data_IF_607566203070
#
_entry.id   IF_607566203070
#
_cell.length_a   1.000
_cell.length_b   1.000
_cell.length_c   1.000
_cell.angle_alpha   90.00
_cell.angle_beta   90.00
_cell.angle_gamma   90.00
#
_symmetry.space_group_name_H-M   'P 1'
#
loop_
_entity.id
_entity.type
_entity.pdbx_description
1 polymer ?
#
# COMPACT_ATOMS: atom_id res chain seq x y z
N UNK A 1 -3.13 5.84 10.17
CA UNK A 1 -2.84 5.61 11.51
C UNK A 1 -2.39 4.04 11.64
N UNK A 2 -1.61 3.34 11.95
CA UNK A 2 -1.35 2.33 12.57
C UNK A 2 -2.27 1.94 14.01
N UNK A 3 -2.49 0.44 14.35
CA UNK A 3 -3.18 0.01 15.52
C UNK A 3 -2.23 1.02 16.28
N UNK A 4 -3.24 1.16 17.42
CA UNK A 4 -2.31 2.06 19.12
C UNK A 4 -1.39 1.26 19.67
N UNK A 5 -0.87 0.29 19.85
CA UNK A 5 0.00 -0.36 20.10
C UNK A 5 1.14 -0.57 19.14
N UNK A 6 1.04 -0.46 17.73
CA UNK A 6 2.12 -0.52 16.55
C UNK A 6 2.69 0.64 16.31
N UNK A 7 1.58 2.11 17.02
CA UNK A 7 1.97 3.21 16.77
C UNK A 7 3.00 3.84 18.48
N UNK A 8 2.71 3.24 19.84
CA UNK A 8 3.40 2.99 20.84
C UNK A 8 4.73 2.42 20.74
N UNK A 9 4.67 1.02 20.17
CA UNK A 9 5.84 0.51 19.52
C UNK A 9 7.02 1.33 18.46
N UNK A 10 6.58 2.28 17.88
CA UNK A 10 7.21 3.04 17.23
C UNK A 10 7.58 4.51 17.85
N UNK A 11 6.76 4.92 18.72
CA UNK A 11 7.12 5.83 19.20
C UNK A 11 8.22 5.61 19.95
N UNK A 12 8.22 4.57 21.09
CA UNK A 12 9.01 4.18 21.87
C UNK A 12 10.70 3.65 20.72
N UNK A 13 10.19 2.96 20.24
CA UNK A 13 11.41 2.77 18.68
C UNK A 13 12.44 3.69 18.59
N UNK A 14 11.20 5.30 18.19
CA UNK A 14 12.16 6.44 17.66
C UNK A 14 12.39 7.26 18.98
N UNK A 15 12.35 7.18 20.39
CA UNK A 15 13.11 7.48 21.41
C UNK A 15 13.96 6.51 21.71
N UNK A 16 13.63 5.58 21.82
CA UNK A 16 15.21 4.64 21.87
C UNK A 16 16.75 4.88 20.95
N UNK A 17 16.36 5.76 20.07
CA UNK A 17 17.58 6.03 18.74
C UNK A 17 18.08 6.99 19.57
N UNK A 18 17.79 7.80 20.47
CA UNK A 18 18.19 9.11 21.02
C UNK A 18 18.46 9.91 20.04
N UNK A 19 19.86 10.83 19.80
CA UNK A 19 20.61 11.27 18.93
C UNK A 19 20.79 10.95 17.31
N UNK A 20 20.44 9.54 17.37
CA UNK A 20 20.26 9.22 15.61
C UNK A 20 19.15 9.37 15.12
N UNK A 21 19.78 9.84 13.47
CA UNK A 21 18.31 10.45 12.90
C UNK A 21 17.41 8.97 12.17
N UNK A 22 16.60 9.27 12.38
CA UNK A 22 14.88 8.06 12.21
C UNK A 22 14.24 8.11 11.20
N UNK A 23 14.09 7.62 9.92
CA UNK A 23 12.81 7.93 9.01
C UNK A 23 12.13 7.30 9.01
N UNK A 24 10.86 7.74 9.39
CA UNK A 24 9.56 7.28 9.31
C UNK A 24 8.89 7.45 7.72
N UNK A 25 8.94 6.62 7.12
CA UNK A 25 7.53 6.37 6.02
C UNK A 25 6.50 5.86 5.67
N UNK A 26 5.35 5.84 5.49
CA UNK A 26 3.78 5.63 5.43
C UNK A 26 3.07 6.33 4.58
N UNK A 27 2.83 5.64 3.48
CA UNK A 27 1.65 6.50 2.99
C UNK A 27 0.21 6.90 3.40
N UNK A 28 0.11 6.10 4.86
CA UNK A 28 -1.07 6.69 5.23
C UNK A 28 -0.97 8.74 5.66
N UNK A 29 0.68 8.74 5.73
CA UNK A 29 0.58 9.95 6.50
C UNK A 29 0.32 11.34 5.86
N UNK A 30 0.28 10.89 4.23
CA UNK A 30 -0.82 11.79 3.41
C UNK A 30 -2.40 11.97 3.36
N UNK A 31 -3.00 10.63 4.45
CA UNK A 31 -3.96 10.90 4.34
C UNK A 31 -4.68 11.21 5.72
N UNK A 32 -3.17 11.35 7.00
CA UNK A 32 -3.66 11.53 8.16
C UNK A 32 -4.46 13.17 8.38
N UNK A 33 -5.84 13.40 9.48
CA UNK A 33 -6.18 14.47 8.89
C UNK A 33 -5.59 15.11 10.19
N UNK A 34 -5.97 16.19 10.52
CA UNK A 34 -5.65 17.92 11.19
C UNK A 34 -4.85 17.13 13.01
N UNK A 35 -6.07 16.55 13.51
CA UNK A 35 -5.66 16.08 14.86
C UNK A 35 -4.80 15.05 14.67
N UNK A 36 -4.61 14.03 13.84
CA UNK A 36 -3.74 12.64 13.08
C UNK A 36 -2.08 13.19 12.94
N UNK A 37 -2.14 14.50 12.23
CA UNK A 37 -1.07 15.20 11.85
C UNK A 37 -0.81 16.00 12.96
N UNK A 38 -1.20 16.57 13.94
CA UNK A 38 -0.56 17.02 15.26
C UNK A 38 -0.43 16.24 16.86
N UNK A 39 -1.27 14.90 16.78
CA UNK A 39 -0.64 13.64 17.35
C UNK A 39 0.74 13.01 17.02
N UNK A 40 0.84 13.15 15.60
CA UNK A 40 1.91 12.29 14.91
C UNK A 40 2.94 13.04 15.89
N UNK A 41 3.23 14.64 15.21
CA UNK A 41 4.27 15.69 15.73
C UNK A 41 4.11 15.87 16.71
N UNK A 42 3.78 15.51 17.87
CA UNK A 42 3.71 15.31 18.80
C UNK A 42 4.11 14.47 19.99
N UNK A 43 4.21 13.09 19.45
CA UNK A 43 4.32 11.98 20.22
C UNK A 43 5.64 11.55 19.43
N UNK A 44 6.56 11.93 18.43
CA UNK A 44 7.31 11.96 17.95
C UNK A 44 8.41 13.18 18.12
N UNK A 45 7.77 13.98 19.02
CA UNK A 45 8.79 15.01 19.43
C UNK A 45 8.25 16.33 18.80
N UNK A 46 7.89 17.09 19.62
CA UNK A 46 7.47 18.41 18.95
C UNK A 46 8.68 19.72 18.26
N UNK A 47 8.50 19.60 17.19
CA UNK A 47 9.74 20.37 17.00
C UNK A 47 10.84 19.87 16.22
N UNK A 48 10.94 18.36 16.57
CA UNK A 48 11.76 17.65 16.28
C UNK A 48 11.18 17.25 14.99
N UNK A 49 10.19 16.65 14.58
CA UNK A 49 10.33 15.68 12.94
C UNK A 49 9.91 16.86 12.09
N UNK A 50 10.95 16.51 10.82
CA UNK A 50 10.67 17.30 9.58
C UNK A 50 10.29 16.39 8.15
N UNK A 51 8.88 17.20 8.32
CA UNK A 51 7.80 16.58 7.05
C UNK A 51 8.64 16.47 5.82
N UNK A 52 8.74 15.01 5.11
CA UNK A 52 9.19 15.37 3.38
C UNK A 52 7.54 14.86 2.74
N UNK A 53 7.33 15.35 1.62
CA UNK A 53 6.40 14.91 0.69
C UNK A 53 6.78 14.73 -0.69
N UNK A 54 6.25 14.12 -1.16
CA UNK A 54 7.15 13.27 -2.69
C UNK A 54 5.81 14.08 -3.64
N UNK A 55 6.04 15.24 -4.33
CA UNK A 55 4.91 15.89 -5.31
C UNK A 55 5.06 14.69 -6.69
N UNK A 56 4.39 14.51 -7.31
CA UNK A 56 4.47 13.45 -8.54
C UNK A 56 3.10 14.33 -9.72
N UNK A 57 3.80 14.73 -10.96
CA UNK A 57 2.84 14.84 -11.64
C UNK A 57 1.52 14.09 -12.26
N UNK A 58 0.40 14.93 -11.71
CA UNK A 58 -1.29 14.09 -12.03
C UNK A 58 -1.74 12.97 -12.97
N UNK A 59 -0.48 13.24 -14.34
CA UNK A 59 -0.61 12.31 -15.46
C UNK A 59 0.15 11.23 -15.52
N UNK A 60 1.07 11.19 -14.63
CA UNK A 60 1.79 9.96 -13.52
C UNK A 60 0.97 9.53 -12.83
N UNK A 61 0.59 10.16 -12.01
CA UNK A 61 0.08 9.20 -10.84
C UNK A 61 -1.18 8.69 -11.02
N UNK A 62 -1.85 9.47 -12.28
CA UNK A 62 -3.67 9.05 -12.00
C UNK A 62 -3.65 7.33 -12.56
N UNK A 63 -2.84 6.81 -13.75
CA UNK A 63 -2.77 5.70 -14.18
C UNK A 63 -2.52 4.95 -13.35
N UNK A 64 -1.41 5.40 -12.23
CA UNK A 64 -0.32 4.41 -11.48
C UNK A 64 -1.51 3.98 -10.09
N UNK A 65 -2.50 5.21 -9.70
CA UNK A 65 -3.22 5.03 -8.70
C UNK A 65 -4.60 4.10 -9.28
N UNK A 66 -5.00 4.07 -10.32
CA UNK A 66 -5.85 3.53 -11.23
C UNK A 66 -5.34 1.70 -10.57
N UNK A 67 -4.03 1.91 -10.92
CA UNK A 67 -3.85 0.25 -10.89
C UNK A 67 -4.06 -0.72 -9.23
N UNK A 68 -3.04 0.51 -8.59
CA UNK A 68 -3.13 -0.17 -7.23
C UNK A 68 -4.30 -0.04 -6.78
N UNK A 69 -5.70 0.74 -7.21
CA UNK A 69 -6.71 0.28 -6.84
C UNK A 69 -7.49 -0.72 -7.51
N UNK A 70 -7.10 -1.20 -8.58
CA UNK A 70 -7.28 -2.51 -9.33
C UNK A 70 -6.57 -3.65 -8.66
N UNK A 71 -5.19 -3.34 -8.15
CA UNK A 71 -5.30 -4.50 -7.54
C UNK A 71 -5.53 -4.47 -5.95
N UNK A 72 -6.22 -3.94 -5.56
CA UNK A 72 -7.47 -3.77 -4.50
C UNK A 72 -8.60 -4.01 -4.27
N UNK A 73 -8.78 -4.38 -5.98
CA UNK A 73 -10.41 -4.45 -6.00
C UNK A 73 -11.31 -3.92 -7.08
N UNK A 74 -10.75 -2.69 -7.38
CA UNK A 74 -11.82 -2.37 -8.72
C UNK A 74 -11.90 -2.54 -9.85
N UNK A 75 -13.18 -2.30 -10.27
CA UNK A 75 -13.42 -2.95 -11.59
C UNK A 75 -14.19 -2.18 -12.33
N UNK A 76 -13.83 -0.97 -12.34
CA UNK A 76 -13.90 0.21 -13.40
C UNK A 76 -12.90 0.40 -13.76
N UNK A 77 -12.79 0.30 -15.47
CA UNK A 77 -12.11 0.49 -16.28
C UNK A 77 -11.02 1.69 -16.28
N UNK A 78 -10.25 1.95 -16.55
CA UNK A 78 -9.12 3.12 -16.54
C UNK A 78 -10.31 4.55 -16.49
N UNK A 79 -10.38 4.96 -18.23
CA UNK A 79 -11.01 6.04 -18.76
C UNK A 79 -12.35 6.49 -17.70
N UNK A 80 -13.61 4.84 -17.74
CA UNK A 80 -14.31 5.04 -16.75
C UNK A 80 -14.32 5.81 -15.25
N UNK A 81 -13.20 5.12 -14.83
CA UNK A 81 -12.44 5.79 -13.33
C UNK A 81 -11.86 6.89 -13.58
N UNK A 82 -11.56 7.22 -14.42
CA UNK A 82 -10.89 8.85 -14.52
C UNK A 82 -12.23 9.63 -14.79
N UNK A 83 -13.22 9.69 -15.76
CA UNK A 83 -14.67 10.43 -15.45
C UNK A 83 -15.02 10.21 -13.99
N UNK A 84 -15.34 9.64 -13.26
CA UNK A 84 -15.79 9.61 -12.13
C UNK A 84 -14.69 10.50 -11.40
N UNK A 85 -13.45 10.25 -11.24
CA UNK A 85 -12.45 11.20 -9.66
C UNK A 85 -12.51 12.33 -10.41
N UNK A 86 -12.21 12.65 -11.93
CA UNK A 86 -11.87 14.51 -12.36
C UNK A 86 -13.68 14.92 -11.71
N UNK A 87 -14.99 14.71 -11.66
CA UNK A 87 -15.73 14.89 -11.48
C UNK A 87 -15.32 15.83 -9.82
N UNK A 88 -15.89 17.17 -9.59
CA UNK A 88 -15.48 17.76 -8.66
C UNK A 88 -17.02 17.95 -7.44
N UNK A 89 -17.33 16.06 -7.01
CA UNK A 89 -18.63 16.14 -6.43
C UNK A 89 -18.05 16.14 -4.92
N UNK A 90 -17.05 16.64 -4.53
CA UNK A 90 -16.64 16.59 -3.06
C UNK A 90 -17.23 15.37 -2.20
N UNK A 91 -17.11 14.73 -2.56
CA UNK A 91 -18.11 13.18 -2.28
C UNK A 91 -17.16 12.67 -1.79
N UNK A 92 -17.16 10.97 -0.99
CA UNK A 92 -16.29 10.55 -0.14
C UNK A 92 -15.19 10.04 -0.81
N UNK A 93 -15.30 9.52 -1.75
CA UNK A 93 -14.82 8.73 -3.15
C UNK A 93 -13.85 9.97 -3.70
N UNK A 94 -14.36 11.04 -3.90
CA UNK A 94 -13.48 11.91 -4.41
C UNK A 94 -12.58 12.63 -3.59
N UNK A 95 -12.75 12.94 -1.80
CA UNK A 95 -11.97 13.10 -1.19
C UNK A 95 -10.91 11.99 -0.81
N UNK A 96 -11.37 10.82 -0.78
CA UNK A 96 -10.51 9.87 -0.62
C UNK A 96 -9.19 10.20 -1.44
N UNK A 97 -9.16 10.56 -2.97
CA UNK A 97 -8.55 10.24 -3.90
C UNK A 97 -7.98 11.66 -4.30
N UNK A 98 -8.70 13.11 -3.94
CA UNK A 98 -7.72 14.03 -3.66
C UNK A 98 -7.05 14.51 -2.66
N UNK A 99 -8.00 14.02 -1.46
CA UNK A 99 -7.15 14.87 -0.05
C UNK A 99 -5.84 14.37 -0.07
N UNK A 100 -4.87 13.65 -0.42
CA UNK A 100 -3.93 13.00 0.08
C UNK A 100 -3.02 13.17 -0.99
N UNK A 101 -3.41 14.24 -2.25
CA UNK A 101 -2.83 14.23 -3.57
C UNK A 101 -2.64 16.23 -3.78
N UNK A 102 -3.92 16.37 -2.80
CA UNK A 102 -3.77 18.20 -2.97
C UNK A 102 -2.31 18.39 -1.95
N UNK A 103 -1.12 18.78 -2.26
CA UNK A 103 -0.06 18.62 -1.63
C UNK A 103 -0.27 20.30 -0.72
N UNK A 104 -0.36 21.36 -1.41
CA UNK A 104 -1.05 22.42 -0.42
C UNK A 104 -1.70 22.25 0.55
N UNK A 105 -3.00 21.23 0.93
CA UNK A 105 -3.61 21.39 2.05
C UNK A 105 -3.12 20.05 2.68
N UNK A 106 -2.14 19.34 2.18
CA UNK A 106 -1.23 18.49 2.68
C UNK A 106 -0.25 19.24 3.74
N UNK A 107 0.59 20.32 3.14
CA UNK A 107 1.29 20.82 3.33
C UNK A 107 1.04 21.99 4.36
N UNK A 108 -0.09 22.54 4.27
CA UNK A 108 -0.80 23.69 5.36
C UNK A 108 -0.65 22.48 6.60
N UNK A 109 -2.14 21.55 6.07
CA UNK A 109 -2.09 20.49 7.81
C UNK A 109 -1.07 20.67 8.86
N UNK A 110 0.39 20.15 7.46
CA UNK A 110 1.56 19.65 8.38
C UNK A 110 2.28 20.86 9.17
N UNK A 111 2.37 21.72 8.32
CA UNK A 111 3.39 23.26 8.75
C UNK A 111 2.69 23.84 10.02
N UNK A 112 1.18 23.51 9.60
CA UNK A 112 0.03 23.95 11.30
C UNK A 112 0.82 23.30 12.24
N UNK A 113 1.07 22.37 12.69
CA UNK A 113 1.65 20.96 13.57
C UNK A 113 3.46 21.74 13.99
N UNK A 114 3.68 21.18 12.75
CA UNK A 114 5.32 21.14 12.65
C UNK A 114 6.30 22.41 12.76
N UNK A 115 5.55 23.45 11.68
CA UNK A 115 5.97 24.90 11.45
C UNK A 115 6.30 24.75 9.61
N UNK A 116 6.18 25.67 9.24
CA UNK A 116 6.61 25.67 7.92
C UNK A 116 7.79 25.36 7.86
N UNK A 117 8.69 25.77 7.69
CA UNK A 117 10.48 25.58 7.90
C UNK A 117 11.13 24.35 7.88
N UNK A 118 9.74 23.28 8.73
CA UNK A 118 10.33 21.83 8.90
C UNK A 118 9.36 21.12 7.77
N UNK A 119 9.07 21.89 6.73
CA UNK A 119 8.21 20.79 5.61
C UNK A 119 9.06 21.11 4.22
N UNK A 120 9.21 19.88 3.60
CA UNK A 120 9.82 20.34 2.50
C UNK A 120 9.00 19.19 1.16
N UNK A 121 8.59 19.88 0.30
CA UNK A 121 8.44 19.23 -1.25
C UNK A 121 9.20 19.02 -2.17
N UNK A 122 9.52 17.58 -2.20
CA UNK A 122 10.30 16.98 -3.56
C UNK A 122 9.28 16.74 -4.42
N UNK A 123 9.57 17.60 -5.99
CA UNK A 123 9.18 17.48 -7.02
C UNK A 123 9.54 16.10 -7.61
N UNK A 124 9.01 15.42 -7.92
CA UNK A 124 9.35 13.64 -8.33
C UNK A 124 9.60 14.14 -10.18
N UNK A 125 11.07 14.06 -10.73
CA UNK A 125 11.41 14.27 -11.97
C UNK A 125 11.59 12.26 -12.23
N UNK A 126 10.70 11.67 -13.46
CA UNK A 126 11.06 10.85 -13.65
C UNK A 126 11.77 10.63 -14.95
N UNK A 127 12.41 11.33 -15.52
CA UNK A 127 13.14 11.56 -16.13
C UNK A 127 14.54 11.69 -15.85
N UNK A 128 14.63 11.97 -13.93
CA UNK A 128 15.71 11.27 -13.58
C UNK A 128 15.63 11.32 -12.19
N UNK A 129 15.55 10.10 -12.18
CA UNK A 129 15.42 8.26 -11.40
C UNK A 129 15.76 8.44 -10.08
N UNK A 130 17.70 9.71 -9.86
CA UNK A 130 18.25 10.00 -8.99
C UNK A 130 17.60 11.20 -7.98
N UNK A 131 16.62 11.52 -8.63
CA UNK A 131 16.02 13.51 -7.94
C UNK A 131 15.82 12.61 -6.42
N UNK A 132 14.95 11.89 -5.95
CA UNK A 132 14.44 11.47 -5.11
C UNK A 132 15.14 10.80 -3.61
N UNK A 133 16.11 10.04 -4.39
CA UNK A 133 16.85 9.18 -3.57
C UNK A 133 18.15 10.68 -2.97
N UNK A 134 18.80 11.15 -4.21
CA UNK A 134 19.60 12.01 -3.75
C UNK A 134 19.09 13.35 -2.50
N UNK A 135 17.43 13.82 -2.74
CA UNK A 135 17.50 14.62 -1.93
C UNK A 135 17.35 14.15 -0.61
N UNK A 136 16.96 12.58 -0.68
CA UNK A 136 16.80 12.09 0.79
C UNK A 136 18.58 11.62 1.14
N UNK A 137 19.19 11.84 0.27
CA UNK A 137 20.53 11.18 0.88
C UNK A 137 20.86 13.07 1.57
N UNK A 138 20.68 13.59 0.97
CA UNK A 138 21.35 15.19 1.10
C UNK A 138 20.54 15.15 2.53
N UNK A 139 18.98 14.99 2.78
CA UNK A 139 18.24 15.70 3.47
C UNK A 139 18.81 14.77 5.15
N UNK A 140 19.39 13.71 4.87
CA UNK A 140 19.21 12.34 6.01
C UNK A 140 21.24 12.60 6.02
N UNK A 141 21.76 13.33 5.60
CA UNK A 141 23.31 13.61 5.47
C UNK A 141 24.19 11.77 5.17
N UNK A 142 23.53 11.59 4.56
CA UNK A 142 24.15 10.55 4.01
C UNK A 142 24.43 10.62 2.55
N UNK A 143 26.29 9.69 2.35
CA UNK A 143 26.55 9.87 1.52
C UNK A 143 26.34 9.93 -0.09
N UNK A 144 26.22 10.62 -0.80
CA UNK A 144 25.81 10.33 -2.39
C UNK A 144 26.20 9.48 -2.74
N UNK A 145 25.21 8.48 -3.24
CA UNK A 145 25.10 7.35 -3.95
C UNK A 145 24.70 6.20 -3.29
N UNK A 146 24.57 6.51 -1.50
CA UNK A 146 24.39 5.19 -1.34
C UNK A 146 23.15 4.34 -1.16
N UNK A 147 22.12 5.55 -1.77
CA UNK A 147 20.91 4.30 -1.89
C UNK A 147 21.00 4.00 -3.24
N UNK A 148 21.02 2.79 -3.36
CA UNK A 148 20.71 1.64 -4.38
C UNK A 148 19.54 1.33 -4.99
N UNK A 149 19.89 1.59 -6.21
CA UNK A 149 18.54 1.60 -7.29
C UNK A 149 17.98 0.61 -8.41
N UNK A 150 19.06 -0.72 -7.81
CA UNK A 150 18.85 -1.88 -8.17
C UNK A 150 17.61 -2.51 -8.60
N UNK A 151 17.55 -3.29 -9.98
CA UNK A 151 16.02 -3.55 -10.25
C UNK A 151 15.46 -4.53 -9.83
N UNK A 152 16.75 -5.61 -8.09
CA UNK A 152 15.92 -6.46 -7.73
C UNK A 152 14.95 -6.04 -6.52
N UNK A 153 15.07 -4.51 -6.39
CA UNK A 153 13.74 -4.01 -5.77
C UNK A 153 12.83 -3.27 -6.18
N UNK A 154 12.44 -3.20 -7.92
CA UNK A 154 12.09 -2.55 -8.52
C UNK A 154 10.43 -3.22 -8.53
N UNK A 155 9.56 -1.91 -8.58
CA UNK A 155 7.90 -2.17 -8.04
C UNK A 155 7.61 -1.54 -9.06
N UNK A 156 7.74 -2.68 -10.22
CA UNK A 156 7.22 -2.39 -12.27
C UNK A 156 5.57 -2.51 -11.75
N UNK A 157 5.50 -1.25 -12.51
CA UNK A 157 3.80 -1.44 -12.74
C UNK A 157 3.55 -2.55 -13.21
N UNK A 158 2.18 -2.63 -13.49
CA UNK A 158 1.63 -3.95 -14.16
C UNK A 158 1.44 -3.40 -15.83
N UNK A 159 1.40 -4.19 -16.68
CA UNK A 159 1.28 -3.65 -17.98
C UNK A 159 -0.80 -3.71 -17.85
N UNK A 160 -0.84 -2.99 -19.17
CA UNK A 160 -2.47 -3.26 -19.40
C UNK A 160 -3.16 -4.13 -19.46
N UNK A 161 -2.64 -5.47 -20.52
CA UNK A 161 -3.23 -6.53 -20.29
C UNK A 161 -3.42 -7.50 -18.85
N UNK A 162 -1.90 -7.21 -17.93
CA UNK A 162 -2.12 -7.34 -16.47
C UNK A 162 -2.90 -7.14 -16.21
N UNK A 163 -2.98 -5.97 -15.67
CA UNK A 163 -4.44 -5.06 -14.62
C UNK A 163 -5.54 -5.42 -15.24
N UNK A 164 -5.62 -5.30 -16.39
CA UNK A 164 -6.85 -5.78 -17.08
C UNK A 164 -7.48 -7.33 -16.91
N UNK A 165 -6.11 -8.26 -16.64
CA UNK A 165 -6.55 -9.96 -15.73
C UNK A 165 -7.33 -9.98 -14.69
N UNK A 166 -6.27 -8.79 -14.12
CA UNK A 166 -6.72 -8.35 -12.45
C UNK A 166 -8.16 -8.11 -12.07
N UNK A 167 -8.37 -7.11 -13.16
CA UNK A 167 -9.81 -6.18 -13.12
C UNK A 167 -11.07 -7.18 -13.29
N UNK A 168 -10.56 -8.14 -14.12
CA UNK A 168 -11.60 -9.65 -14.59
C UNK A 168 -11.80 -10.58 -13.40
N UNK A 169 -10.64 -10.66 -12.76
CA UNK A 169 -10.66 -11.09 -11.41
C UNK A 169 -11.32 -10.37 -10.56
N UNK A 170 -11.75 -9.34 -10.46
CA UNK A 170 -12.44 -8.65 -9.64
C UNK A 170 -13.91 -8.68 -9.76
N UNK A 171 -14.02 -8.93 -10.74
CA UNK A 171 -15.22 -8.87 -11.25
C UNK A 171 -15.77 -10.42 -10.72
N UNK A 172 -14.92 -11.24 -10.89
CA UNK A 172 -15.35 -12.46 -10.15
C UNK A 172 -15.31 -13.15 -8.95
N UNK A 173 -14.51 -12.50 -8.10
CA UNK A 173 -14.74 -12.50 -6.95
C UNK A 173 -15.93 -11.35 -6.29
N UNK A 174 -16.47 -10.62 -6.90
CA UNK A 174 -17.70 -10.02 -6.59
C UNK A 174 -18.92 -10.71 -6.87
N UNK A 175 -19.30 -11.51 -7.74
CA UNK A 175 -20.01 -11.80 -8.26
C UNK A 175 -20.32 -12.68 -7.33
N UNK A 176 -18.97 -13.98 -6.81
CA UNK A 176 -18.99 -14.88 -6.28
C UNK A 176 -18.95 -14.76 -4.84
N UNK A 177 -19.16 -13.24 -4.26
CA UNK A 177 -19.24 -12.82 -3.15
C UNK A 177 -18.49 -13.40 -2.19
N UNK A 178 -16.86 -13.82 -2.84
CA UNK A 178 -15.57 -14.16 -2.05
C UNK A 178 -15.02 -12.91 -1.21
N UNK A 179 -14.53 -13.74 0.14
CA UNK A 179 -14.05 -12.55 1.02
C UNK A 179 -13.18 -11.87 0.64
N UNK A 180 -12.47 -10.64 1.48
CA UNK A 180 -11.57 -9.73 1.33
C UNK A 180 -10.24 -10.38 1.52
N UNK A 181 -10.36 -11.53 2.40
CA UNK A 181 -9.02 -12.13 3.09
C UNK A 181 -8.94 -13.05 2.14
N UNK A 182 -9.88 -13.78 1.44
CA UNK A 182 -9.09 -14.40 0.37
C UNK A 182 -8.79 -13.86 -0.90
N UNK A 183 -8.76 -12.73 -1.31
CA UNK A 183 -9.01 -11.67 -2.37
C UNK A 183 -7.40 -11.12 -1.82
N UNK A 184 -6.92 -10.85 -0.64
CA UNK A 184 -5.60 -10.47 -0.31
C UNK A 184 -4.72 -11.40 -0.11
N UNK A 185 -5.43 -12.57 0.25
CA UNK A 185 -4.25 -14.14 0.11
C UNK A 185 -4.21 -14.41 -1.45
N UNK A 186 -5.22 -14.30 -2.25
CA UNK A 186 -4.43 -15.34 -3.49
C UNK A 186 -4.46 -14.18 -4.64
N UNK A 187 -5.17 -13.06 -4.48
CA UNK A 187 -4.97 -12.08 -5.81
C UNK A 187 -3.56 -11.28 -5.13
N UNK A 188 -3.57 -10.49 -4.00
CA UNK A 188 -2.51 -9.44 -3.96
C UNK A 188 -1.20 -10.46 -3.72
N UNK A 189 -1.34 -11.55 -2.65
CA UNK A 189 -0.17 -11.83 -2.52
C UNK A 189 0.34 -13.46 -2.90
N UNK A 190 -0.40 -13.29 -4.30
CA UNK A 190 -0.11 -14.88 -5.54
C UNK A 190 -0.44 -14.03 -7.14
N UNK A 191 -1.08 -13.73 -7.26
CA UNK A 191 -1.27 -13.19 -8.67
C UNK A 191 -0.58 -12.21 -9.21
N UNK A 192 -0.63 -10.52 -8.21
CA UNK A 192 -0.68 -9.92 -8.69
C UNK A 192 1.28 -9.92 -7.93
N UNK A 193 1.97 -10.15 -7.20
CA UNK A 193 3.41 -10.56 -6.62
C UNK A 193 3.73 -11.17 -7.68
N UNK A 194 3.31 -12.40 -8.16
CA UNK A 194 4.41 -13.13 -9.27
C UNK A 194 3.92 -12.09 -10.46
N UNK A 195 3.51 -11.80 -11.41
CA UNK A 195 2.85 -10.80 -12.48
C UNK A 195 4.54 -9.85 -12.10
N UNK A 196 3.85 -9.24 -11.01
CA UNK A 196 5.13 -8.11 -10.77
C UNK A 196 6.67 -8.48 -11.01
N UNK A 197 6.83 -10.01 -10.38
CA UNK A 197 8.82 -10.28 -10.16
C UNK A 197 8.74 -10.72 -11.69
N UNK A 198 7.69 -11.49 -12.85
CA UNK A 198 8.44 -11.74 -14.15
C UNK A 198 8.59 -10.37 -14.59
N UNK A 199 9.19 -10.40 -15.82
CA UNK A 199 9.72 -9.78 -16.55
C UNK A 199 8.40 -9.81 -18.25
N UNK A 200 7.79 -8.38 -18.24
CA UNK A 200 6.48 -8.38 -19.26
C UNK A 200 7.12 -9.39 -20.42
N UNK A 201 6.05 -9.01 -21.44
CA UNK A 201 6.36 -9.85 -22.71
C UNK A 201 7.28 -8.14 -23.14
N UNK A 202 7.47 -8.06 -24.67
CA UNK A 202 8.10 -6.94 -24.86
C UNK A 202 6.99 -6.17 -25.87
N UNK A 203 6.32 -7.01 -26.42
CA UNK A 203 4.90 -5.97 -26.99
C UNK A 203 3.78 -5.57 -26.11
N UNK A 204 3.77 -5.90 -24.48
CA UNK A 204 2.54 -5.80 -23.64
C UNK A 204 2.86 -3.87 -23.43
N UNK A 205 1.63 -3.11 -24.08
CA UNK A 205 1.27 -1.98 -23.69
C UNK A 205 1.56 -1.82 -22.12
N UNK A 206 1.82 -0.93 -21.72
CA UNK A 206 2.16 -0.04 -20.42
C UNK A 206 0.18 0.57 -20.82
N UNK A 207 -0.31 0.93 -19.40
CA UNK A 207 -1.29 1.25 -18.74
C UNK A 207 -1.17 2.77 -19.75
N UNK A 208 -2.31 3.30 -20.68
CA UNK A 208 -2.54 4.49 -20.87
C UNK A 208 -2.20 5.73 -20.07
N UNK A 209 -1.70 6.91 -20.49
CA UNK A 209 -1.87 8.28 -20.15
C UNK A 209 -2.91 8.90 -20.09
N UNK A 210 -2.51 10.19 -19.89
CA UNK A 210 -4.06 10.82 -20.05
C UNK A 210 -5.07 11.71 -21.30
N UNK A 211 -6.03 10.97 -21.30
CA UNK A 211 -6.61 10.99 -22.50
C UNK A 211 -7.38 12.40 -23.07
N UNK A 212 -7.37 13.17 -24.52
CA UNK A 212 -7.43 14.03 -24.61
C UNK A 212 -8.49 15.03 -24.01
N UNK A 213 -9.97 14.26 -23.49
CA UNK A 213 -11.00 15.04 -23.10
C UNK A 213 -10.28 15.24 -21.62
N UNK A 214 -9.71 14.39 -20.63
CA UNK A 214 -8.99 15.17 -19.67
C UNK A 214 -8.28 15.91 -19.04
N UNK A 215 -7.13 16.63 -20.32
CA UNK A 215 -6.11 17.35 -20.41
C UNK A 215 -6.55 18.53 -19.64
N UNK A 216 -7.43 19.40 -19.97
CA UNK A 216 -7.75 20.73 -19.51
C UNK A 216 -7.88 20.61 -18.04
N UNK A 217 -8.54 19.32 -17.71
CA UNK A 217 -9.58 19.26 -16.08
C UNK A 217 -7.80 19.08 -15.03
N UNK A 218 -7.00 18.15 -15.59
CA UNK A 218 -5.76 17.95 -15.08
C UNK A 218 -5.04 19.01 -14.95
N UNK A 219 -4.75 20.04 -16.23
CA UNK A 219 -4.08 21.37 -16.14
C UNK A 219 -4.36 22.22 -15.46
N UNK A 220 -6.03 22.31 -15.30
CA UNK A 220 -6.63 23.24 -14.19
C UNK A 220 -6.11 22.83 -12.91
N UNK A 221 -6.21 21.51 -11.97
CA UNK A 221 -5.81 20.99 -11.35
C UNK A 221 -4.51 21.09 -10.68
N UNK A 222 -3.57 20.86 -11.93
CA UNK A 222 -2.33 21.07 -12.01
C UNK A 222 -2.27 22.71 -11.35
N UNK A 223 -2.31 23.83 -11.97
CA UNK A 223 -2.17 25.10 -12.12
C UNK A 223 -2.60 25.21 -10.58
N UNK A 224 -4.12 25.04 -9.97
CA UNK A 224 -4.10 25.07 -8.76
C UNK A 224 -3.66 24.79 -7.58
N UNK A 225 -2.61 23.46 -8.14
CA UNK A 225 -1.52 23.07 -6.85
C UNK A 225 -0.23 23.93 -6.62
N UNK A 226 0.46 24.41 -7.89
CA UNK A 226 1.60 25.08 -8.18
C UNK A 226 0.72 26.14 -7.41
N UNK A 227 0.09 27.39 -7.92
CA UNK A 227 -0.35 28.08 -7.37
C UNK A 227 -0.44 27.95 -5.79
N UNK A 228 -1.24 27.34 -5.12
CA UNK A 228 -0.81 26.95 -3.97
C UNK A 228 0.27 26.85 -2.82
N UNK A 229 1.06 25.73 -3.76
CA UNK A 229 2.41 25.66 -3.20
C UNK A 229 3.56 26.96 -3.00
N UNK A 230 3.31 27.46 -4.59
CA UNK A 230 3.99 28.96 -4.56
C UNK A 230 3.79 29.83 -3.15
N UNK A 231 2.04 29.70 -2.95
CA UNK A 231 1.78 31.30 -1.80
C UNK A 231 1.94 30.99 -0.34
N UNK A 232 1.70 29.57 -0.02
CA UNK A 232 2.92 28.78 0.65
C UNK A 232 4.08 29.62 1.36
N UNK A 233 5.01 29.61 0.29
CA UNK A 233 6.04 29.43 0.55
C UNK A 233 7.12 27.97 1.14
N UNK A 234 6.41 26.91 0.74
CA UNK A 234 7.27 25.96 1.74
C UNK A 234 8.52 25.49 0.79
N UNK A 235 9.29 25.15 1.34
CA UNK A 235 10.80 24.95 1.10
C UNK A 235 10.55 23.24 -0.40
N UNK A 236 10.66 23.79 -1.26
CA UNK A 236 10.68 22.69 -2.58
C UNK A 236 12.32 22.90 -3.17
N UNK A 237 12.35 21.13 -3.16
CA UNK A 237 13.60 20.56 -4.44
C UNK A 237 12.87 20.12 -5.34
N UNK A 238 13.85 20.23 -6.49
CA UNK A 238 13.61 20.02 -7.67
C UNK A 238 12.52 21.58 -8.28
N UNK A 239 12.13 21.25 -9.23
CA UNK A 239 11.38 21.95 -10.54
C UNK A 239 9.75 22.40 -10.05
N UNK A 240 8.83 23.60 -9.59
CA UNK A 240 7.64 23.01 -9.52
C UNK A 240 6.63 23.38 -11.09
N UNK A 241 7.23 23.77 -12.04
CA UNK A 241 6.78 24.40 -13.51
C UNK A 241 6.84 22.34 -13.69
N UNK A 242 7.14 21.41 -13.40
CA UNK A 242 7.42 20.35 -13.81
C UNK A 242 5.52 20.19 -13.26
N UNK A 243 5.29 19.99 -12.53
CA UNK A 243 3.89 19.80 -12.05
C UNK A 243 3.10 20.07 -13.12
N UNK A 244 2.81 21.24 -13.67
CA UNK A 244 2.08 21.60 -14.53
C UNK A 244 2.01 21.25 -16.15
N UNK A 245 3.10 20.21 -16.24
CA UNK A 245 2.87 19.52 -17.17
C UNK A 245 2.55 17.92 -17.52
N UNK A 246 1.42 18.09 -18.25
CA UNK A 246 0.25 17.14 -18.87
C UNK A 246 0.57 16.39 -20.26
N UNK A 247 0.90 15.59 -20.42
CA UNK A 247 1.39 14.82 -21.59
C UNK A 247 0.17 13.76 -21.99
N UNK A 248 -0.59 13.97 -23.52
CA UNK A 248 -1.93 13.58 -23.83
C UNK A 248 -1.71 12.48 -24.52
N UNK A 249 -2.50 11.45 -23.87
CA UNK A 249 -2.08 10.29 -24.77
C UNK A 249 -3.34 10.37 -26.09
N UNK A 250 -3.13 10.23 -27.14
CA UNK A 250 -4.11 9.99 -28.39
C UNK A 250 -4.82 8.73 -28.44
N UNK A 251 -4.57 7.96 -27.57
CA UNK A 251 -4.88 6.21 -27.82
C UNK A 251 -6.71 6.44 -26.77
N UNK A 252 -7.48 5.79 -27.90
CA UNK A 252 -8.48 4.63 -27.23
C UNK A 252 -8.30 4.19 -26.02
N UNK A 253 -9.44 4.25 -25.40
CA UNK A 253 -9.80 3.35 -24.33
C UNK A 253 -8.98 2.08 -24.83
N UNK A 254 -8.14 1.37 -24.70
CA UNK A 254 -7.49 0.43 -24.68
C UNK A 254 -8.23 -0.90 -24.14
N UNK A 255 -9.04 -1.70 -24.55
CA UNK A 255 -9.48 -3.42 -23.82
C UNK A 255 -8.61 -4.32 -24.71
N UNK A 256 -7.58 -4.70 -23.63
CA UNK A 256 -6.62 -5.97 -24.33
C UNK A 256 -7.56 -6.95 -24.05
N UNK A 257 -7.48 -7.42 -25.66
CA UNK A 257 -8.09 -8.76 -25.71
C UNK A 257 -7.27 -10.08 -25.62
N UNK A 258 -5.95 -9.74 -25.68
CA UNK A 258 -5.28 -10.71 -25.60
C UNK A 258 -4.06 -10.50 -24.57
N UNK A 259 -3.54 -11.77 -23.60
CA UNK A 259 -2.69 -11.48 -22.63
C UNK A 259 -0.88 -12.58 -23.48
N UNK A 260 0.03 -12.10 -22.37
CA UNK A 260 0.70 -12.99 -22.78
C UNK A 260 0.65 -14.34 -22.03
N UNK A 261 1.14 -15.89 -22.55
CA UNK A 261 0.92 -17.05 -22.02
C UNK A 261 1.36 -16.77 -20.73
N UNK A 262 2.96 -16.33 -20.55
CA UNK A 262 3.92 -16.31 -19.70
C UNK A 262 3.31 -15.23 -18.49
N UNK A 263 2.38 -14.90 -19.13
CA UNK A 263 1.94 -13.50 -17.89
C UNK A 263 0.33 -14.46 -17.20
N UNK A 264 -0.25 -15.00 -17.96
CA UNK A 264 -1.13 -16.17 -17.50
C UNK A 264 -0.77 -17.28 -16.73
N UNK A 265 0.56 -17.57 -17.05
CA UNK A 265 0.73 -18.92 -16.26
C UNK A 265 1.10 -18.21 -14.65
N UNK A 266 2.25 -17.27 -15.05
CA UNK A 266 2.31 -16.34 -13.56
C UNK A 266 1.18 -16.01 -12.92
N UNK A 267 -0.05 -15.73 -13.13
CA UNK A 267 -1.09 -15.72 -12.57
C UNK A 267 -1.62 -16.85 -11.87
N UNK A 268 -1.51 -18.11 -12.72
CA UNK A 268 -2.23 -18.85 -12.22
C UNK A 268 -1.32 -19.71 -11.16
N UNK A 269 -0.46 -19.93 -11.72
CA UNK A 269 1.09 -20.05 -10.63
C UNK A 269 0.94 -19.72 -9.10
N UNK A 270 0.54 -18.37 -9.13
CA UNK A 270 0.51 -17.40 -7.97
C UNK A 270 -0.73 -17.83 -7.54
N UNK A 271 -1.79 -17.92 -8.07
CA UNK A 271 -2.50 -18.73 -7.36
C UNK A 271 -2.98 -19.54 -6.44
N UNK A 272 -2.23 -20.67 -7.34
CA UNK A 272 -2.09 -21.95 -7.03
C UNK A 272 -1.34 -22.35 -5.60
N UNK A 273 -0.04 -21.69 -5.67
CA UNK A 273 0.79 -21.24 -4.82
C UNK A 273 0.27 -20.84 -3.53
N UNK A 274 -0.35 -19.79 -3.31
CA UNK A 274 -1.64 -19.61 -2.19
C UNK A 274 -3.18 -20.32 -1.58
N UNK A 275 -3.15 -20.83 -2.52
CA UNK A 275 -3.89 -22.04 -2.27
C UNK A 275 -3.34 -23.64 -1.49
N UNK A 276 -2.11 -24.07 -2.43
CA UNK A 276 -1.44 -25.10 -1.44
C UNK A 276 -1.01 -24.42 0.09
N UNK A 277 -0.35 -23.03 0.24
CA UNK A 277 -0.29 -22.93 1.69
C UNK A 277 -1.28 -22.51 2.03
N UNK A 278 -2.54 -22.29 1.81
CA UNK A 278 -3.34 -22.33 2.71
C UNK A 278 -4.03 -23.90 3.06
N UNK A 279 -4.15 -24.26 1.87
CA UNK A 279 -4.27 -25.57 2.94
C UNK A 279 -3.47 -26.65 3.82
N UNK A 280 -2.16 -26.16 3.73
CA UNK A 280 -0.98 -26.68 4.65
C UNK A 280 -1.37 -26.06 6.07
N UNK A 281 -1.82 -24.55 5.72
CA UNK A 281 -1.56 -23.85 7.50
C UNK A 281 -3.04 -24.63 8.05
N UNK A 282 -4.05 -24.74 7.19
CA UNK A 282 -4.85 -25.97 7.58
C UNK A 282 -5.09 -26.51 7.90
N UNK A 283 -4.55 -27.91 7.24
CA UNK A 283 -3.89 -28.90 8.18
C UNK A 283 -2.88 -29.05 9.21
N UNK A 284 -2.26 -28.14 9.46
CA UNK A 284 -1.10 -27.93 10.23
C UNK A 284 -1.83 -27.32 11.54
N UNK A 285 -3.31 -26.37 11.24
CA UNK A 285 -3.63 -25.97 11.94
C UNK A 285 -5.06 -27.17 13.21
N UNK A 286 -5.74 -28.00 12.14
CA UNK A 286 -6.48 -29.33 12.42
C UNK A 286 -5.19 -30.02 13.20
N UNK A 287 -4.26 -30.26 13.07
CA UNK A 287 -3.07 -31.47 13.47
C UNK A 287 -2.73 -31.07 15.28
N UNK A 288 -2.42 -29.62 15.09
CA UNK A 288 -2.29 -28.70 16.15
C UNK A 288 -3.58 -28.95 17.18
N UNK A 289 -4.71 -29.04 16.92
CA UNK A 289 -5.91 -28.78 17.34
C UNK A 289 -5.71 -30.15 18.43
N UNK A 290 -5.91 -31.36 17.46
CA UNK A 290 -6.12 -32.82 17.61
C UNK A 290 -4.99 -32.80 18.83
N UNK A 291 -3.95 -32.70 18.78
CA UNK A 291 -2.46 -32.13 19.36
C UNK A 291 -2.79 -32.40 20.94
N UNK A 292 -3.46 -30.96 20.84
CA UNK A 292 -4.14 -30.26 21.98
C UNK A 292 -5.13 -31.24 22.76
N UNK A 293 -6.17 -31.05 22.11
CA UNK A 293 -7.30 -32.44 22.23
C UNK A 293 -7.05 -33.61 23.52
N UNK A 294 -5.75 -34.14 22.60
CA UNK A 294 -5.07 -35.43 22.75
C UNK A 294 -4.30 -35.36 24.07
N UNK A 295 -3.71 -34.16 24.64
CA UNK A 295 -2.86 -33.57 25.51
C UNK A 295 -3.56 -33.20 26.89
N UNK A 296 -4.98 -32.73 26.42
CA UNK A 296 -5.94 -32.28 27.78
C UNK A 296 -6.72 -33.60 27.94
N UNK A 297 -6.88 -34.43 27.25
CA UNK A 297 -7.33 -35.88 27.89
C UNK A 297 -6.25 -36.76 29.01
N UNK A 298 -4.83 -36.45 28.35
CA UNK A 298 -4.04 -36.89 28.95
C UNK A 298 -3.55 -36.75 30.31
N UNK A 299 -4.17 -36.30 31.15
CA UNK A 299 -4.28 -35.71 32.36
C UNK A 299 -4.96 -36.46 33.38
N UNK A 300 -6.03 -37.49 33.02
CA UNK A 300 -6.64 -38.47 33.71
C UNK A 300 -6.19 -39.75 33.82
N UNK A 301 -4.95 -39.95 33.51
CA UNK A 301 -4.80 -41.75 33.97
C UNK A 301 -3.81 -42.09 34.67
N UNK A 302 -4.44 -42.02 35.90
CA UNK A 302 -4.03 -42.58 37.03
C UNK A 302 -4.00 -43.88 37.40
N UNK A 303 -2.73 -44.77 37.62
CA UNK A 303 -2.74 -46.22 37.38
C UNK A 303 -3.93 -46.75 38.87
N UNK A 304 -5.03 -47.34 37.77
CA UNK A 304 -5.64 -48.70 38.81
C UNK A 304 -5.06 -49.49 39.32
N UNK A 305 -3.87 -49.39 40.24
CA UNK A 305 -3.64 -50.50 41.11
C UNK A 305 -3.57 -49.61 42.27
N UNK A 306 -4.31 -50.26 43.48
CA UNK A 306 -4.44 -50.32 44.65
C UNK A 306 -6.01 -50.12 44.97
N UNK A 307 -6.99 -50.34 44.66
CA UNK A 307 -7.95 -50.40 45.48
C UNK A 307 -8.94 -51.50 45.62
N UNK A 308 -7.81 -53.27 45.82
CA UNK A 308 -8.86 -54.03 45.89
C UNK A 308 -8.67 -54.32 47.51
N UNK A 309 -8.03 -53.27 48.34
CA UNK A 309 -7.89 -54.04 49.99
C UNK A 309 -8.71 -53.71 51.42
N UNK A 310 -9.83 -52.97 50.38
CA UNK A 310 -11.21 -52.56 51.29
C UNK A 310 -12.26 -52.92 51.22
N UNK A 311 -12.77 -54.19 50.45
CA UNK A 311 -13.97 -54.77 50.54
C UNK A 311 -14.07 -56.06 50.60
N UNK A 312 -13.21 -56.72 51.56
CA UNK A 312 -13.76 -58.37 52.13
C UNK A 312 -13.67 -58.12 53.74
N UNK A 313 -13.25 -56.92 54.47
CA UNK A 313 -13.27 -56.77 56.14
C UNK A 313 -14.56 -56.27 56.44
N UNK A 314 -15.37 -56.35 55.88
CA UNK A 314 -16.71 -55.95 56.18
C UNK A 314 -18.22 -57.07 55.83
N UNK A 315 -17.44 -58.60 55.87
CA UNK A 315 -18.41 -59.60 56.23
C UNK A 315 -18.28 -60.15 57.18
N UNK A 316 -17.66 -59.44 58.38
CA UNK A 316 -17.18 -59.87 59.32
C UNK A 316 -18.07 -58.79 60.58
N UNK A 317 -19.21 -59.59 61.31
CA UNK A 317 -19.56 -58.64 61.96
C UNK A 317 -20.94 -58.08 61.22
N UNK A 318 -21.86 -58.84 61.73
CA UNK A 318 -23.37 -58.68 61.58
C UNK A 318 -23.97 -59.58 60.23
#
# INVERSE_FOLDING_TARGET
MPPPSAWTDLVDEVGAAGDSTVLVSNEDFGRAHDYQAGRIVRELGQGRPHVLMVARRYDRLLPSYWQELVKGGEQMAYHEWLRVVLQPTGGPRHRRIWLPQSTPSVVERWAGHAGLDNVTVIVADEARNRMAPDAFEQLLGLPTGLLDLSAEHSNRSLTLPEAELVRRINHVFADEGWSGELYHQVVQNGVVLRMRRAAPAPTDARVPGIPAWAVERIAELNRQRVEGLQALGVRVIGDLDLLDRVEVDEGTDPEPSTISLDAAAQAVEGAIRMALRRERKTARQHAKALRRAARGRGVESRPFTVRVRGRLARLRDR
#
